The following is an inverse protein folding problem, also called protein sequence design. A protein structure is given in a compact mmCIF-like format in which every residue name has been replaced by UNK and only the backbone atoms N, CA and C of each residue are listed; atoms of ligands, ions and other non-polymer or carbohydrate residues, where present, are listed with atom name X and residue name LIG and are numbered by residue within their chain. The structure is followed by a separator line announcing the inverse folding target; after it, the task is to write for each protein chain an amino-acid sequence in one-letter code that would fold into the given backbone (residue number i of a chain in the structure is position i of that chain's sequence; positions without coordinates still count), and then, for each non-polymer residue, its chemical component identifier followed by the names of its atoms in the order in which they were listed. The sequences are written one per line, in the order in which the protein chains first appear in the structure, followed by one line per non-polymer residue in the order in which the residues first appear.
data_IF_391578166198
#
_entry.id   IF_391578166198
#
_cell.length_a   1.000
_cell.length_b   1.000
_cell.length_c   1.000
_cell.angle_alpha   90.00
_cell.angle_beta   90.00
_cell.angle_gamma   90.00
#
_symmetry.space_group_name_H-M   'P 1'
#
loop_
_entity.id
_entity.type
_entity.pdbx_description
1 polymer ?
#
# COMPACT_ATOMS: atom_id res chain seq x y z
N UNK A 1 -13.44 -56.46 46.70
CA UNK A 1 -13.79 -54.96 46.37
C UNK A 1 -13.26 -54.43 45.29
N UNK A 2 -13.76 -53.94 43.93
CA UNK A 2 -13.53 -53.97 42.85
C UNK A 2 -13.25 -52.60 42.52
N UNK A 3 -12.33 -51.88 42.56
CA UNK A 3 -11.93 -50.63 41.61
C UNK A 3 -12.27 -50.42 40.20
N UNK A 4 -13.19 -49.85 39.72
CA UNK A 4 -12.88 -48.93 38.54
C UNK A 4 -12.30 -47.91 38.37
N UNK A 5 -11.78 -48.15 37.53
CA UNK A 5 -10.41 -46.82 36.74
C UNK A 5 -10.97 -45.81 35.62
N UNK A 6 -12.27 -45.20 35.75
CA UNK A 6 -12.54 -44.52 34.46
C UNK A 6 -11.69 -42.98 34.00
N UNK A 7 -11.27 -42.88 32.91
CA UNK A 7 -10.59 -42.10 32.57
C UNK A 7 -11.61 -40.68 31.59
N UNK A 8 -11.15 -39.41 32.51
CA UNK A 8 -11.61 -38.18 31.91
C UNK A 8 -11.15 -38.09 31.31
N UNK A 9 -11.02 -36.90 29.70
CA UNK A 9 -10.59 -35.63 29.55
C UNK A 9 -10.22 -34.52 30.21
N UNK A 10 -9.38 -34.37 30.67
CA UNK A 10 -9.36 -32.99 31.32
C UNK A 10 -8.50 -32.11 30.57
N UNK A 11 -9.37 -31.36 30.14
CA UNK A 11 -8.69 -29.86 29.51
C UNK A 11 -7.41 -29.04 30.54
N UNK A 12 -6.60 -28.99 30.04
CA UNK A 12 -5.04 -28.36 30.68
C UNK A 12 -4.55 -26.89 29.91
N UNK A 13 -5.10 -25.71 30.25
CA UNK A 13 -4.66 -24.93 29.62
C UNK A 13 -3.07 -24.71 30.03
N UNK A 14 -1.92 -24.30 28.98
CA UNK A 14 -0.85 -23.77 28.96
C UNK A 14 -0.73 -22.68 28.72
N UNK A 15 -0.94 -21.79 29.82
CA UNK A 15 -0.36 -20.04 29.67
C UNK A 15 0.61 -19.89 29.36
N UNK A 16 1.62 -20.47 29.62
CA UNK A 16 3.67 -20.17 28.71
C UNK A 16 2.95 -19.73 27.43
N UNK A 17 2.42 -20.25 26.41
CA UNK A 17 2.02 -20.06 25.25
C UNK A 17 0.98 -18.42 25.02
N UNK A 18 0.23 -18.75 25.65
CA UNK A 18 -0.34 -17.54 25.89
C UNK A 18 0.27 -16.27 26.30
N UNK A 19 1.23 -15.97 27.48
CA UNK A 19 2.23 -15.61 27.70
C UNK A 19 3.11 -14.71 26.92
N UNK A 20 3.66 -15.70 26.41
CA UNK A 20 4.74 -15.47 24.87
C UNK A 20 3.62 -14.92 23.91
N UNK A 21 2.75 -15.32 23.46
CA UNK A 21 2.12 -15.08 22.65
C UNK A 21 1.89 -13.89 22.53
N UNK A 22 1.72 -13.04 23.55
CA UNK A 22 0.77 -11.96 24.04
C UNK A 22 1.91 -10.84 24.26
N UNK A 23 3.07 -10.99 24.79
CA UNK A 23 4.45 -10.29 24.55
C UNK A 23 4.73 -10.29 23.50
N UNK A 24 5.21 -11.26 22.94
CA UNK A 24 5.61 -10.63 21.05
C UNK A 24 4.68 -10.09 20.92
N UNK A 25 3.11 -10.45 20.89
CA UNK A 25 2.34 -9.54 19.90
C UNK A 25 2.63 -8.11 20.40
N UNK A 26 2.67 -7.77 21.66
CA UNK A 26 2.86 -6.27 21.97
C UNK A 26 3.93 -5.42 21.37
N UNK A 27 5.49 -6.76 21.49
CA UNK A 27 6.05 -5.60 20.81
C UNK A 27 5.96 -5.39 19.55
N UNK A 28 5.63 -7.02 18.73
CA UNK A 28 5.11 -6.47 17.19
C UNK A 28 4.09 -5.10 17.18
N UNK A 29 3.23 -4.71 18.09
CA UNK A 29 2.42 -2.95 17.95
C UNK A 29 3.28 -2.15 18.72
N UNK A 30 4.29 -2.69 19.15
CA UNK A 30 5.04 -0.88 20.20
C UNK A 30 6.46 -0.53 18.57
N UNK A 31 6.69 -1.60 17.89
CA UNK A 31 7.65 -1.18 16.87
C UNK A 31 6.94 -0.86 15.58
N UNK A 32 5.60 -1.65 15.33
CA UNK A 32 5.03 -0.80 14.34
C UNK A 32 4.64 1.13 14.65
N UNK A 33 3.78 1.01 15.38
CA UNK A 33 3.03 2.38 16.61
C UNK A 33 4.51 2.84 16.37
N UNK A 34 5.54 2.76 16.61
CA UNK A 34 7.02 3.81 16.64
C UNK A 34 6.95 3.92 15.15
N UNK A 35 6.60 3.29 14.24
CA UNK A 35 7.13 3.99 12.44
C UNK A 35 6.15 4.83 12.03
N UNK A 36 5.12 4.55 13.09
CA UNK A 36 3.65 5.30 12.31
C UNK A 36 3.97 6.95 13.75
N UNK A 37 4.69 6.84 14.65
CA UNK A 37 4.83 8.47 15.41
C UNK A 37 4.79 9.63 14.21
N UNK A 38 4.40 10.27 14.03
CA UNK A 38 4.48 11.53 13.92
C UNK A 38 3.64 11.76 12.53
N UNK A 39 2.59 10.51 11.96
CA UNK A 39 1.91 10.35 11.35
C UNK A 39 0.89 11.60 11.26
N UNK A 40 0.20 12.22 13.04
CA UNK A 40 -0.70 12.91 13.30
C UNK A 40 -0.13 14.61 12.69
N UNK A 41 1.10 14.54 12.01
CA UNK A 41 1.64 16.05 12.23
C UNK A 41 1.61 16.40 10.73
N UNK A 42 0.97 15.67 9.67
CA UNK A 42 0.87 16.10 7.96
C UNK A 42 -0.12 17.21 7.82
N UNK A 43 -0.65 17.99 9.06
CA UNK A 43 -1.72 18.99 8.86
C UNK A 43 -2.35 19.13 8.40
N UNK A 44 -3.17 18.08 8.11
CA UNK A 44 -4.23 17.54 7.15
C UNK A 44 -4.61 15.70 7.09
N UNK A 45 -5.97 15.68 7.26
CA UNK A 45 -6.65 14.74 7.16
C UNK A 45 -5.87 13.61 6.11
N UNK A 46 -5.20 12.72 6.14
CA UNK A 46 -4.37 11.73 4.88
C UNK A 46 -4.87 10.23 4.58
N UNK A 47 -5.76 9.99 3.97
CA UNK A 47 -6.59 8.80 3.91
C UNK A 47 -5.82 7.81 3.40
N UNK A 48 -4.07 7.76 2.75
CA UNK A 48 -3.42 6.52 2.42
C UNK A 48 -4.22 6.53 1.24
N UNK A 49 -5.29 7.20 0.31
CA UNK A 49 -5.84 6.99 -0.80
C UNK A 49 -4.53 6.83 -2.03
N UNK A 50 -4.97 5.71 -2.66
CA UNK A 50 -3.65 5.55 -4.04
C UNK A 50 -3.68 7.21 -4.97
N UNK A 51 -4.52 7.70 -4.61
CA UNK A 51 -4.60 8.74 -5.23
C UNK A 51 -4.37 10.13 -4.41
N UNK A 52 -3.70 9.79 -3.53
CA UNK A 52 -2.97 11.29 -2.30
C UNK A 52 -1.31 10.52 -2.30
N UNK A 53 -1.32 9.08 -2.41
CA UNK A 53 -0.33 8.38 -2.17
C UNK A 53 0.49 8.71 -3.76
N UNK A 54 -0.06 8.37 -4.78
CA UNK A 54 0.38 8.72 -5.95
C UNK A 54 0.49 10.45 -6.09
N UNK A 55 -0.30 11.25 -5.72
CA UNK A 55 0.24 12.62 -5.78
C UNK A 55 1.65 12.59 -5.02
N UNK A 56 1.58 12.12 -3.89
CA UNK A 56 2.74 12.73 -2.79
C UNK A 56 3.96 11.74 -3.15
N UNK A 57 4.20 10.86 -4.19
CA UNK A 57 4.93 10.71 -5.30
C UNK A 57 5.54 10.78 -6.16
N UNK A 58 4.60 12.51 -6.63
CA UNK A 58 5.10 13.06 -7.91
C UNK A 58 4.13 12.52 -9.37
N UNK A 59 3.09 11.63 -9.38
CA UNK A 59 2.87 10.86 -10.13
C UNK A 59 2.51 11.68 -11.49
N UNK A 60 3.35 11.37 -12.97
CA UNK A 60 2.80 12.52 -13.88
C UNK A 60 1.49 12.55 -14.23
N UNK A 61 0.30 11.64 -13.79
CA UNK A 61 -0.87 12.46 -14.02
C UNK A 61 -1.56 13.00 -13.19
N UNK A 62 -0.82 13.41 -12.42
CA UNK A 62 -2.03 14.31 -11.10
C UNK A 62 -0.75 15.44 -10.88
N UNK A 63 -0.20 15.66 -11.74
CA UNK A 63 0.67 16.67 -11.71
C UNK A 63 -0.44 17.80 -11.94
N UNK A 64 -0.51 18.95 -11.43
CA UNK A 64 -1.65 19.97 -11.39
C UNK A 64 -1.22 20.99 -10.32
N UNK A 65 -2.33 21.83 -9.85
CA UNK A 65 -2.35 22.93 -8.91
C UNK A 65 -2.68 22.37 -7.54
N UNK A 66 -1.25 22.84 -6.55
CA UNK A 66 -1.26 22.40 -5.45
C UNK A 66 -0.43 21.30 -4.87
N UNK A 67 0.66 21.33 -4.05
CA UNK A 67 1.60 20.19 -3.96
C UNK A 67 0.83 19.33 -2.64
N UNK A 68 -0.57 19.70 -1.68
CA UNK A 68 -0.53 19.33 -0.36
C UNK A 68 -2.44 19.26 -1.07
N UNK A 69 -3.17 18.98 -1.65
CA UNK A 69 -4.78 19.37 -2.17
C UNK A 69 -5.13 17.69 -1.50
N UNK A 70 -6.35 17.79 -0.68
CA UNK A 70 -7.30 16.89 0.18
C UNK A 70 -7.92 15.80 -0.99
N UNK A 71 -8.32 14.66 -0.70
CA UNK A 71 -8.73 13.54 -1.49
C UNK A 71 -9.86 14.28 -2.40
N UNK A 72 -10.94 14.55 -1.97
CA UNK A 72 -11.96 15.74 -2.67
C UNK A 72 -11.26 16.59 -3.75
N UNK A 73 -10.28 17.04 -3.45
CA UNK A 73 -9.82 18.67 -4.47
C UNK A 73 -9.10 17.55 -5.82
N UNK A 74 -8.76 16.29 -5.30
CA UNK A 74 -7.80 15.46 -5.71
C UNK A 74 -9.04 14.77 -7.35
N UNK A 75 -9.88 14.62 -6.54
CA UNK A 75 -11.01 13.59 -6.98
C UNK A 75 -11.87 14.81 -8.27
N UNK A 76 -11.55 15.73 -7.84
CA UNK A 76 -12.49 17.06 -8.76
C UNK A 76 -11.14 16.96 -10.27
N UNK A 77 -10.08 16.98 -9.75
CA UNK A 77 -8.84 17.25 -10.95
C UNK A 77 -8.96 16.27 -12.20
N UNK A 78 -8.98 15.11 -11.06
CA UNK A 78 -8.73 13.63 -11.70
C UNK A 78 -10.29 12.87 -12.31
N UNK A 79 -11.49 13.28 -11.76
CA UNK A 79 -12.19 12.75 -12.32
C UNK A 79 -13.02 11.75 -13.22
N UNK A 80 -12.70 12.47 -14.24
CA UNK A 80 -12.88 11.74 -15.73
C UNK A 80 -12.24 11.55 -16.45
N UNK A 81 -10.68 11.27 -15.61
CA UNK A 81 -9.32 10.28 -16.73
C UNK A 81 -9.38 9.46 -16.91
N UNK A 82 -9.10 8.92 -17.67
CA UNK A 82 -8.88 7.45 -17.31
C UNK A 82 -7.84 7.12 -17.61
N UNK A 83 -6.82 5.89 -16.79
CA UNK A 83 -5.70 5.77 -16.67
C UNK A 83 -5.87 4.37 -16.67
N UNK A 84 -4.25 4.16 -17.45
CA UNK A 84 -3.94 2.61 -17.88
C UNK A 84 -2.85 2.26 -17.37
N UNK A 85 -2.07 1.13 -17.15
CA UNK A 85 -0.98 0.94 -16.66
C UNK A 85 -0.35 0.04 -18.44
N UNK A 86 0.59 0.42 -18.62
CA UNK A 86 1.55 -0.23 -19.92
C UNK A 86 2.43 0.34 -20.50
N UNK A 87 3.34 0.15 -21.50
CA UNK A 87 3.98 0.72 -22.12
C UNK A 87 4.18 2.26 -22.66
N UNK A 88 4.83 3.33 -22.43
CA UNK A 88 4.36 4.21 -23.21
C UNK A 88 5.65 4.77 -24.09
N UNK A 89 5.86 5.21 -24.93
CA UNK A 89 7.25 5.74 -26.02
C UNK A 89 7.26 6.94 -25.42
N UNK A 90 8.74 7.09 -24.91
CA UNK A 90 9.11 8.99 -24.84
C UNK A 90 10.07 8.98 -25.42
N UNK A 91 9.48 9.82 -26.67
CA UNK A 91 10.66 10.69 -27.43
C UNK A 91 11.34 11.58 -26.19
N UNK A 92 12.29 11.56 -25.87
CA UNK A 92 13.61 12.66 -25.38
C UNK A 92 14.89 12.64 -25.89
N UNK A 93 15.17 13.39 -26.93
CA UNK A 93 16.63 13.69 -26.85
C UNK A 93 17.21 12.67 -28.16
N UNK A 94 16.36 12.75 -29.36
CA UNK A 94 16.48 11.39 -30.62
C UNK A 94 16.44 10.44 -29.99
N UNK A 95 16.14 9.74 -28.99
CA UNK A 95 16.10 8.59 -28.53
C UNK A 95 14.64 8.11 -28.06
N UNK A 96 14.25 7.02 -28.48
CA UNK A 96 12.80 6.26 -28.02
C UNK A 96 13.37 5.64 -26.74
N UNK A 97 12.73 6.30 -25.87
CA UNK A 97 12.35 5.50 -23.80
C UNK A 97 11.08 4.87 -24.12
N UNK A 98 11.55 3.61 -23.54
CA UNK A 98 10.30 2.76 -23.50
C UNK A 98 9.67 2.62 -22.19
N UNK A 99 9.07 2.95 -21.23
CA UNK A 99 8.55 3.05 -19.76
C UNK A 99 7.24 2.65 -19.41
N UNK A 100 7.51 1.63 -18.26
CA UNK A 100 6.37 1.51 -18.18
C UNK A 100 5.56 2.04 -16.94
N UNK A 101 5.05 2.77 -17.37
CA UNK A 101 3.57 4.29 -16.77
C UNK A 101 2.87 3.70 -16.80
N UNK A 102 1.63 4.56 -15.55
CA UNK A 102 0.45 4.87 -15.95
C UNK A 102 0.16 6.49 -16.41
N UNK A 103 -0.44 6.18 -17.91
CA UNK A 103 -0.85 7.34 -18.67
C UNK A 103 -1.99 7.29 -19.13
N UNK A 104 -2.71 8.10 -20.11
CA UNK A 104 -3.73 7.78 -20.81
C UNK A 104 -4.10 6.62 -21.54
N UNK A 105 -4.95 5.93 -22.00
CA UNK A 105 -5.50 5.03 -22.16
C UNK A 105 -4.80 4.76 -23.97
N UNK A 106 -4.88 6.09 -24.58
CA UNK A 106 -4.64 6.39 -25.92
C UNK A 106 -2.99 6.33 -25.78
N UNK A 107 -2.46 6.44 -25.13
CA UNK A 107 -0.97 6.42 -24.84
C UNK A 107 -0.53 5.54 -24.76
N UNK A 108 -1.39 3.89 -24.15
CA UNK A 108 -0.78 3.09 -23.47
C UNK A 108 -0.64 1.73 -24.21
N UNK A 109 0.10 1.35 -24.71
CA UNK A 109 0.28 -0.06 -25.77
C UNK A 109 0.32 -1.33 -24.32
N UNK A 110 0.46 -2.31 -24.93
CA UNK A 110 0.22 -3.78 -23.78
C UNK A 110 1.91 -3.65 -23.44
N UNK A 111 1.83 -3.99 -22.16
CA UNK A 111 3.67 -4.46 -22.14
C UNK A 111 4.17 -5.66 -22.98
N UNK A 112 4.93 -6.15 -22.74
CA UNK A 112 6.10 -6.99 -23.72
C UNK A 112 6.21 -7.89 -22.66
N UNK A 113 6.50 -9.18 -22.78
CA UNK A 113 7.32 -9.83 -21.96
C UNK A 113 8.58 -9.97 -22.07
N UNK A 114 9.24 -10.06 -21.63
CA UNK A 114 11.07 -10.35 -21.12
C UNK A 114 11.38 -8.85 -21.62
N UNK A 115 11.15 -7.81 -22.04
CA UNK A 115 11.65 -6.77 -22.06
C UNK A 115 11.92 -5.77 -21.03
N UNK A 116 13.16 -5.47 -20.74
CA UNK A 116 13.72 -4.61 -19.57
C UNK A 116 12.78 -3.06 -19.73
N UNK A 117 12.45 -2.24 -19.02
CA UNK A 117 12.06 -1.05 -19.35
C UNK A 117 12.83 -0.14 -18.50
N UNK A 118 13.44 1.08 -19.25
CA UNK A 118 14.37 1.79 -18.44
C UNK A 118 13.80 3.15 -18.57
#
# INVERSE_FOLDING_TARGET
MMVQTTNISVFRSEYRFLVASTVLRTIFIFLITTTLFGWWELGRSVTLNPLETAKAFDAPLLRGPGSNPPLPALMRIVGSRNAKFGEVETYADEHVRRQLKVADPVEVARPQDGIMYE
#
